data_IF_954791738815
#
_entry.id   IF_954791738815
#
_cell.length_a   1.000
_cell.length_b   1.000
_cell.length_c   1.000
_cell.angle_alpha   90.00
_cell.angle_beta   90.00
_cell.angle_gamma   90.00
#
_symmetry.space_group_name_H-M   'P 1'
#
loop_
_entity.id
_entity.type
_entity.pdbx_description
1 polymer ?
#
# COMPACT_ATOMS: atom_id res chain seq x y z
N UNK A 1 -0.38 -7.27 37.78
CA UNK A 1 0.33 -6.94 36.26
C UNK A 1 -0.28 -7.00 35.33
N UNK A 2 -1.33 -7.23 34.84
CA UNK A 2 -1.56 -6.28 33.57
C UNK A 2 -2.20 -5.34 33.47
N UNK A 3 -2.35 -4.85 34.69
CA UNK A 3 -3.54 -3.09 34.93
C UNK A 3 -2.04 -1.94 35.26
N UNK A 4 -1.00 -2.82 36.12
CA UNK A 4 -0.32 -1.71 36.23
C UNK A 4 0.92 -1.60 35.05
N UNK A 5 0.78 -2.68 34.04
CA UNK A 5 1.60 -2.57 32.62
C UNK A 5 0.32 -1.67 31.78
N UNK A 6 -0.46 -1.76 31.96
CA UNK A 6 -1.60 -1.04 30.88
C UNK A 6 -1.70 0.40 31.24
N UNK A 7 -1.80 0.81 32.91
CA UNK A 7 -1.61 2.36 32.90
C UNK A 7 -0.51 2.52 32.44
N UNK A 8 0.55 1.75 32.75
CA UNK A 8 2.36 2.65 32.81
C UNK A 8 2.38 3.14 31.13
N UNK A 9 1.91 1.62 30.65
CA UNK A 9 1.96 1.90 28.93
C UNK A 9 1.04 3.08 28.31
N UNK A 10 -0.05 3.49 29.05
CA UNK A 10 -1.05 4.57 28.54
C UNK A 10 0.03 5.74 28.92
N UNK A 11 0.62 5.96 30.30
CA UNK A 11 1.36 6.77 30.67
C UNK A 11 2.51 7.40 30.05
N UNK A 12 3.25 6.35 29.53
CA UNK A 12 4.22 6.19 28.41
C UNK A 12 4.06 6.76 27.19
N UNK A 13 2.93 6.42 26.64
CA UNK A 13 2.34 6.88 25.52
C UNK A 13 2.05 8.02 25.68
N UNK A 14 1.33 8.79 26.12
CA UNK A 14 0.98 9.97 26.25
C UNK A 14 2.57 11.11 26.61
N UNK A 15 2.87 10.30 27.43
CA UNK A 15 4.73 10.82 27.26
C UNK A 15 5.46 11.28 26.22
N UNK A 16 5.21 10.00 25.75
CA UNK A 16 5.86 9.81 24.18
C UNK A 16 4.98 10.95 22.94
N UNK A 17 3.82 10.79 23.39
CA UNK A 17 3.22 11.84 22.00
C UNK A 17 3.40 13.20 22.52
N UNK A 18 3.82 13.93 23.87
CA UNK A 18 4.43 15.18 24.00
C UNK A 18 5.25 15.17 23.73
N UNK A 19 6.46 14.96 23.97
CA UNK A 19 7.75 14.76 23.36
C UNK A 19 7.70 15.09 22.12
N UNK A 20 7.19 13.73 21.23
CA UNK A 20 7.18 13.94 19.90
C UNK A 20 6.42 15.70 19.32
N UNK A 21 5.26 15.82 19.63
CA UNK A 21 5.11 17.29 19.80
C UNK A 21 5.78 18.22 19.49
N UNK A 22 6.81 18.30 20.64
CA UNK A 22 7.70 19.57 21.38
C UNK A 22 9.00 19.22 20.26
N UNK A 23 8.95 17.93 20.23
CA UNK A 23 10.28 18.09 18.47
C UNK A 23 9.43 18.28 17.59
N UNK A 24 8.69 18.66 17.53
CA UNK A 24 7.97 18.93 15.92
C UNK A 24 8.12 20.09 16.16
N UNK A 25 7.32 20.85 17.10
CA UNK A 25 7.51 22.37 17.26
C UNK A 25 8.77 22.57 17.16
N UNK A 26 9.93 22.31 17.66
CA UNK A 26 10.85 22.87 17.64
C UNK A 26 11.63 22.55 16.42
N UNK A 27 11.25 21.45 15.57
CA UNK A 27 11.86 21.49 14.19
C UNK A 27 11.04 22.80 12.92
N UNK A 28 9.91 23.01 13.46
CA UNK A 28 8.94 23.99 13.26
C UNK A 28 9.64 24.97 13.06
N UNK A 29 9.98 25.42 14.06
CA UNK A 29 10.81 26.50 14.50
C UNK A 29 11.99 26.80 13.38
N UNK A 30 12.83 25.90 13.45
CA UNK A 30 13.81 25.76 12.97
C UNK A 30 13.86 25.93 11.24
N UNK A 31 12.59 24.85 10.86
CA UNK A 31 11.85 25.21 9.27
C UNK A 31 11.94 26.98 9.00
N UNK A 32 11.08 27.85 9.67
CA UNK A 32 11.60 29.41 9.54
C UNK A 32 12.57 29.67 8.69
N UNK A 33 13.96 29.49 9.24
CA UNK A 33 14.91 30.00 9.10
C UNK A 33 15.43 29.55 7.93
N UNK A 34 15.11 28.34 7.23
CA UNK A 34 15.20 27.88 5.82
C UNK A 34 14.63 27.63 4.76
N UNK A 35 14.70 28.60 3.66
CA UNK A 35 13.65 29.33 2.84
C UNK A 35 13.88 27.96 1.63
N UNK A 36 13.06 27.80 0.92
CA UNK A 36 12.83 26.62 0.05
C UNK A 36 13.74 27.59 -1.17
N UNK A 37 14.76 26.43 -2.16
CA UNK A 37 15.15 27.03 -2.79
C UNK A 37 15.12 25.88 -4.49
N UNK A 38 14.24 26.49 -5.30
CA UNK A 38 14.49 26.17 -6.35
C UNK A 38 15.58 26.20 -7.01
N UNK A 39 16.10 25.51 -7.38
CA UNK A 39 17.64 25.32 -8.33
C UNK A 39 17.49 24.76 -9.77
N UNK A 40 16.36 24.19 -9.81
CA UNK A 40 16.19 24.12 -11.74
C UNK A 40 14.82 24.26 -11.74
N UNK A 41 14.68 24.85 -12.53
CA UNK A 41 12.95 25.44 -12.81
C UNK A 41 12.92 25.42 -14.63
N UNK A 42 12.44 24.32 -15.50
CA UNK A 42 12.37 24.50 -16.74
C UNK A 42 10.88 25.15 -16.73
N UNK A 43 10.91 25.49 -18.33
CA UNK A 43 9.23 25.77 -18.69
C UNK A 43 8.62 24.46 -18.64
N UNK A 44 7.43 24.94 -18.74
CA UNK A 44 6.10 23.89 -18.69
C UNK A 44 5.27 24.37 -19.59
N UNK A 45 5.17 23.28 -19.99
CA UNK A 45 4.26 23.29 -21.91
C UNK A 45 3.18 22.77 -21.64
N UNK A 46 2.21 22.33 -20.23
CA UNK A 46 0.90 21.83 -20.40
C UNK A 46 0.70 20.57 -19.79
N UNK A 47 2.23 19.75 -19.89
CA UNK A 47 2.00 18.03 -19.82
C UNK A 47 1.64 17.74 -18.95
N UNK A 48 1.55 16.09 -18.38
CA UNK A 48 1.10 15.63 -17.11
C UNK A 48 2.30 15.86 -16.39
N UNK A 49 2.13 16.00 -14.69
CA UNK A 49 2.95 16.19 -13.78
C UNK A 49 3.29 15.04 -13.41
N UNK A 50 4.73 14.58 -12.78
CA UNK A 50 4.42 13.74 -11.61
C UNK A 50 5.45 14.61 -10.58
N UNK A 51 4.73 14.73 -9.33
CA UNK A 51 4.93 15.92 -8.34
C UNK A 51 5.57 14.51 -7.47
N UNK A 52 7.17 14.33 -6.96
CA UNK A 52 7.25 13.50 -6.37
C UNK A 52 8.23 14.20 -4.99
N UNK A 53 7.60 13.44 -4.02
CA UNK A 53 8.29 13.93 -2.72
C UNK A 53 9.40 13.28 -2.51
N UNK A 54 10.35 13.60 -1.86
CA UNK A 54 12.43 13.17 -2.01
C UNK A 54 12.67 13.35 -0.63
N UNK A 55 13.76 11.55 -0.10
CA UNK A 55 14.23 11.67 1.07
C UNK A 55 15.57 11.39 0.49
N UNK A 56 16.23 12.19 -0.05
CA UNK A 56 17.40 11.30 -0.62
C UNK A 56 18.87 12.47 -0.83
N UNK A 57 19.79 12.00 -0.02
CA UNK A 57 20.89 12.59 0.65
C UNK A 57 22.24 12.53 -0.04
N UNK A 58 22.68 13.48 -0.94
CA UNK A 58 23.49 13.51 -1.97
C UNK A 58 23.41 12.67 -3.38
N UNK A 59 22.99 11.42 -3.42
CA UNK A 59 22.68 11.13 -4.61
C UNK A 59 20.99 10.28 -4.56
N UNK A 60 20.69 10.20 -5.72
CA UNK A 60 19.51 9.42 -6.05
C UNK A 60 19.70 7.80 -5.79
N UNK A 61 18.74 7.63 -5.47
CA UNK A 61 18.60 5.75 -5.20
C UNK A 61 18.28 5.26 -7.15
N UNK A 62 18.52 3.94 -7.08
CA UNK A 62 18.47 3.73 -8.90
C UNK A 62 17.58 3.54 -9.36
N UNK A 63 16.50 2.96 -8.40
CA UNK A 63 15.13 3.04 -8.80
C UNK A 63 14.17 4.19 -9.10
N UNK A 64 14.78 5.26 -8.04
CA UNK A 64 13.82 7.03 -8.10
C UNK A 64 14.22 7.23 -9.82
N UNK A 65 15.43 6.82 -9.91
CA UNK A 65 16.05 7.53 -11.31
C UNK A 65 15.44 6.35 -12.65
N UNK A 66 15.06 5.27 -12.49
CA UNK A 66 14.39 4.78 -13.37
C UNK A 66 12.89 4.96 -12.98
N UNK A 67 12.15 5.15 -12.39
CA UNK A 67 11.08 5.88 -12.39
C UNK A 67 10.69 7.43 -13.04
N UNK A 68 11.91 8.03 -13.15
CA UNK A 68 12.02 9.85 -13.19
C UNK A 68 12.58 9.43 -15.08
N UNK A 69 13.16 8.17 -15.57
CA UNK A 69 13.52 8.05 -16.82
C UNK A 69 12.09 7.19 -17.14
N UNK A 70 11.21 6.38 -16.56
CA UNK A 70 10.18 5.91 -17.20
C UNK A 70 9.02 7.40 -17.67
N UNK A 71 9.37 8.20 -16.80
CA UNK A 71 8.30 9.12 -16.57
C UNK A 71 8.70 10.52 -18.19
N UNK A 72 9.92 10.21 -17.81
CA UNK A 72 10.37 11.48 -18.90
C UNK A 72 9.96 10.60 -20.47
N UNK A 73 10.40 9.24 -21.33
CA UNK A 73 10.09 8.48 -21.92
C UNK A 73 8.23 8.62 -22.54
N UNK A 74 7.30 8.19 -21.55
CA UNK A 74 6.24 9.07 -21.70
C UNK A 74 5.71 10.67 -21.76
N UNK A 75 6.55 11.77 -22.12
CA UNK A 75 6.32 13.18 -22.06
C UNK A 75 6.26 13.84 -20.75
N UNK A 76 6.22 12.86 -19.71
CA UNK A 76 5.73 13.51 -18.28
C UNK A 76 6.70 14.76 -17.43
N UNK A 77 6.05 15.31 -17.15
CA UNK A 77 6.79 17.29 -16.36
C UNK A 77 7.02 16.68 -15.25
N UNK A 78 8.54 16.61 -14.55
CA UNK A 78 9.06 16.09 -13.39
C UNK A 78 9.47 17.23 -12.38
N UNK A 79 8.31 17.27 -11.27
CA UNK A 79 8.36 18.04 -10.36
C UNK A 79 9.06 17.19 -8.59
N UNK A 80 10.56 17.66 -8.30
CA UNK A 80 10.70 16.97 -7.41
C UNK A 80 11.31 17.60 -6.25
N UNK A 81 10.89 17.69 -5.00
CA UNK A 81 11.02 18.18 -3.69
C UNK A 81 11.73 17.64 -2.71
N UNK A 82 12.69 17.85 -3.04
CA UNK A 82 13.89 17.24 -2.18
C UNK A 82 14.00 17.84 -0.42
N UNK A 83 14.38 16.89 0.86
CA UNK A 83 14.75 17.58 2.10
C UNK A 83 15.65 17.25 2.45
N UNK A 84 16.90 16.21 1.77
CA UNK A 84 18.31 16.04 2.25
C UNK A 84 19.69 16.44 1.61
N UNK A 85 18.86 17.14 0.48
CA UNK A 85 19.93 17.90 -0.75
C UNK A 85 20.99 16.48 -1.08
N UNK A 86 20.76 16.76 -3.05
CA UNK A 86 21.59 16.51 -3.67
C UNK A 86 22.93 16.97 -4.12
N UNK A 87 23.91 15.68 -4.40
CA UNK A 87 25.03 16.94 -4.39
C UNK A 87 25.45 17.54 -5.48
N UNK A 88 24.62 16.81 -6.59
CA UNK A 88 25.04 17.05 -7.77
C UNK A 88 23.41 16.68 -8.86
N UNK A 89 22.56 17.73 -9.10
CA UNK A 89 21.35 17.93 -9.61
C UNK A 89 21.80 18.33 -11.33
N UNK A 90 22.64 18.55 -11.61
CA UNK A 90 23.51 18.56 -12.76
C UNK A 90 22.83 17.83 -13.79
N UNK A 91 23.79 16.60 -12.91
CA UNK A 91 23.33 14.79 -13.28
C UNK A 91 22.26 14.34 -14.02
N UNK A 92 20.87 14.95 -13.09
CA UNK A 92 19.80 14.41 -13.81
C UNK A 92 19.05 15.92 -14.05
N UNK A 93 19.58 16.97 -14.82
CA UNK A 93 18.69 17.58 -15.19
C UNK A 93 17.76 17.18 -16.17
N UNK A 94 18.35 16.21 -17.26
CA UNK A 94 17.54 15.65 -18.23
C UNK A 94 16.43 14.72 -17.99
N UNK A 95 16.22 14.55 -16.59
CA UNK A 95 15.06 13.33 -16.04
C UNK A 95 14.44 14.32 -14.93
N UNK A 96 14.67 15.37 -14.12
CA UNK A 96 14.16 15.99 -13.42
C UNK A 96 13.76 17.52 -14.33
N UNK A 97 12.79 17.56 -14.26
CA UNK A 97 12.65 19.29 -15.19
C UNK A 97 12.50 20.53 -13.91
N UNK A 98 12.02 20.25 -12.51
CA UNK A 98 12.03 21.20 -11.46
C UNK A 98 12.23 20.55 -10.64
N UNK A 99 13.44 21.04 -9.53
CA UNK A 99 13.59 20.29 -8.61
C UNK A 99 13.99 22.02 -7.43
N UNK A 100 13.23 21.28 -6.17
CA UNK A 100 13.36 22.25 -4.68
C UNK A 100 13.59 21.54 -3.45
N UNK A 101 14.54 22.18 -3.11
CA UNK A 101 15.69 21.63 -1.70
C UNK A 101 14.22 22.54 -0.76
N UNK A 102 13.91 21.56 0.16
CA UNK A 102 13.53 22.19 1.57
C UNK A 102 13.90 21.75 2.44
N UNK A 103 13.74 22.49 3.72
CA UNK A 103 13.64 21.87 5.09
C UNK A 103 13.07 20.85 5.33
N UNK A 104 13.85 19.91 5.96
CA UNK A 104 13.17 18.30 6.32
C UNK A 104 12.09 18.35 7.69
N UNK A 105 11.18 19.11 7.13
CA UNK A 105 9.93 19.42 8.52
C UNK A 105 8.68 18.94 7.72
N UNK A 106 7.51 18.33 8.55
CA UNK A 106 6.16 18.08 7.90
C UNK A 106 5.79 16.62 7.01
N UNK A 107 7.11 15.47 7.01
CA UNK A 107 7.20 14.76 6.00
C UNK A 107 6.97 14.57 5.00
N UNK A 108 6.53 13.38 3.95
CA UNK A 108 6.13 13.48 3.03
C UNK A 108 4.80 14.61 2.35
N UNK A 109 4.17 14.90 3.24
CA UNK A 109 2.89 15.94 3.00
C UNK A 109 3.41 17.69 2.94
N UNK A 110 4.68 17.79 3.88
CA UNK A 110 5.88 18.82 3.98
C UNK A 110 6.17 19.13 2.20
N UNK A 111 6.62 18.04 1.76
CA UNK A 111 7.17 18.15 0.13
C UNK A 111 6.12 17.87 -0.71
N UNK A 112 5.10 17.41 -0.54
CA UNK A 112 3.55 17.70 -1.41
C UNK A 112 3.28 19.43 -1.04
N UNK A 113 3.21 19.60 -0.09
CA UNK A 113 2.75 20.67 0.25
C UNK A 113 3.15 22.05 -0.84
N UNK A 114 5.25 22.29 -0.91
CA UNK A 114 5.64 22.70 -1.12
C UNK A 114 5.09 22.59 -2.89
N UNK A 115 5.53 21.46 -3.35
CA UNK A 115 5.29 21.30 -5.03
C UNK A 115 3.67 21.92 -5.23
N UNK A 116 2.65 21.48 -4.64
CA UNK A 116 1.65 22.35 -5.12
C UNK A 116 1.50 24.00 -4.64
N UNK A 117 2.34 24.18 -3.78
CA UNK A 117 2.15 25.55 -3.84
C UNK A 117 2.95 26.11 -4.73
N UNK A 118 4.12 25.99 -5.21
CA UNK A 118 5.39 25.95 -5.91
C UNK A 118 3.89 25.65 -7.78
N UNK A 119 3.43 24.68 -7.90
CA UNK A 119 2.19 24.78 -9.09
C UNK A 119 1.02 25.56 -9.10
N UNK A 120 0.79 26.03 -8.21
CA UNK A 120 -0.50 26.73 -7.79
C UNK A 120 -0.24 28.52 -8.22
N UNK A 121 1.07 28.76 -7.65
CA UNK A 121 1.52 29.92 -7.63
C UNK A 121 2.14 30.32 -9.28
N UNK A 122 2.58 29.14 -9.84
CA UNK A 122 2.78 29.27 -11.44
C UNK A 122 2.04 28.95 -12.35
N UNK A 123 0.36 28.70 -11.65
CA UNK A 123 -0.62 28.84 -12.39
C UNK A 123 -0.63 27.30 -13.31
N UNK A 124 0.78 26.12 -13.32
CA UNK A 124 0.73 25.34 -14.34
C UNK A 124 -0.74 24.72 -13.70
N UNK A 125 -1.32 24.28 -12.74
CA UNK A 125 -2.77 23.60 -12.52
C UNK A 125 -3.98 24.33 -13.91
N UNK A 126 -3.98 25.17 -14.12
CA UNK A 126 -4.65 25.72 -15.63
C UNK A 126 -4.44 24.77 -16.46
N UNK A 127 -3.24 24.37 -17.06
CA UNK A 127 -2.48 23.79 -17.96
C UNK A 127 -2.85 22.19 -17.79
N UNK A 128 -2.77 21.61 -16.77
CA UNK A 128 -2.09 20.44 -15.85
C UNK A 128 -3.32 19.40 -16.28
N UNK A 129 -3.30 18.37 -17.67
CA UNK A 129 -4.42 17.89 -17.46
C UNK A 129 -4.70 16.34 -16.37
N UNK A 130 -3.05 16.17 -15.78
CA UNK A 130 -3.33 15.45 -15.00
C UNK A 130 -1.64 15.22 -13.88
N UNK A 131 -2.07 15.22 -12.70
CA UNK A 131 -0.83 15.43 -12.07
C UNK A 131 -1.00 14.26 -11.13
N UNK A 132 0.48 12.84 -11.17
CA UNK A 132 0.32 12.12 -10.29
C UNK A 132 1.40 12.68 -8.94
N UNK A 133 1.02 12.88 -7.78
CA UNK A 133 1.87 12.80 -6.15
C UNK A 133 2.13 11.31 -5.81
N UNK A 134 3.59 11.48 -6.15
CA UNK A 134 4.58 10.26 -5.56
C UNK A 134 5.38 10.30 -4.40
N UNK A 135 5.77 9.51 -3.63
CA UNK A 135 6.69 9.90 -2.70
C UNK A 135 7.79 8.41 -2.71
N UNK A 136 9.21 8.90 -2.08
CA UNK A 136 10.22 7.84 -2.14
C UNK A 136 10.40 6.79 -0.58
N UNK A 137 9.61 6.39 -0.05
CA UNK A 137 9.43 5.90 0.58
C UNK A 137 8.83 4.26 0.56
N UNK A 138 8.77 3.99 -1.29
CA UNK A 138 9.14 3.19 -1.83
C UNK A 138 9.99 2.71 -2.53
N UNK A 139 10.16 1.29 -2.99
CA UNK A 139 10.86 0.72 -4.01
C UNK A 139 10.35 0.78 -5.31
N UNK A 140 10.77 1.43 -5.87
CA UNK A 140 10.00 1.56 -7.89
C UNK A 140 11.06 0.34 -8.50
N UNK A 141 10.44 -0.79 -8.77
CA UNK A 141 10.43 -1.89 -9.51
C UNK A 141 10.57 -1.42 -10.82
N UNK A 142 11.42 -1.33 -11.93
CA UNK A 142 11.46 -1.53 -13.21
C UNK A 142 10.72 -2.54 -13.63
N UNK A 143 10.22 -3.80 -13.29
CA UNK A 143 9.17 -4.80 -13.89
C UNK A 143 7.73 -3.99 -13.37
N UNK A 144 6.77 -3.52 -14.65
CA UNK A 144 5.51 -3.23 -14.83
C UNK A 144 5.61 -1.37 -14.74
N UNK A 145 6.98 -0.62 -14.37
CA UNK A 145 6.63 0.67 -14.85
C UNK A 145 5.65 1.53 -15.56
N UNK A 146 6.42 1.16 -16.68
CA UNK A 146 5.57 2.15 -17.59
C UNK A 146 4.53 1.43 -17.98
N UNK A 147 4.26 0.70 -17.46
CA UNK A 147 2.39 0.07 -17.68
C UNK A 147 1.61 0.42 -16.38
N UNK A 148 2.27 0.90 -15.57
CA UNK A 148 1.72 1.39 -14.37
C UNK A 148 1.78 2.37 -14.15
N UNK A 149 2.72 3.93 -15.26
CA UNK A 149 2.81 5.13 -15.22
C UNK A 149 1.37 5.76 -15.89
N UNK A 150 1.19 4.57 -17.13
CA UNK A 150 0.24 4.54 -18.32
C UNK A 150 -1.00 4.37 -17.70
N UNK A 151 -1.11 3.59 -16.95
CA UNK A 151 -3.30 3.46 -15.94
C UNK A 151 -3.03 4.34 -15.45
N UNK A 152 -1.78 4.93 -14.59
CA UNK A 152 -2.29 6.32 -13.53
C UNK A 152 -2.41 7.48 -14.26
N UNK A 153 -1.40 7.47 -15.53
CA UNK A 153 -1.88 9.23 -16.32
C UNK A 153 -3.19 9.00 -17.42
N UNK A 154 -3.57 7.53 -17.63
CA UNK A 154 -4.25 7.67 -19.02
C UNK A 154 -5.49 7.49 -18.15
N UNK A 155 -5.68 7.27 -17.26
CA UNK A 155 -7.26 6.87 -16.60
C UNK A 155 -8.16 7.87 -16.49
N UNK A 156 -9.07 7.74 -16.54
CA UNK A 156 -10.88 8.96 -16.79
C UNK A 156 -11.00 9.04 -14.97
N UNK A 157 -10.54 8.60 -14.21
CA UNK A 157 -11.03 7.90 -12.89
C UNK A 157 -10.70 9.68 -12.31
N UNK A 158 -11.76 10.25 -11.55
CA UNK A 158 -11.06 12.14 -11.34
C UNK A 158 -9.85 11.70 -10.40
N UNK A 159 -9.81 10.98 -8.91
CA UNK A 159 -9.34 10.66 -7.80
C UNK A 159 -8.53 9.14 -7.78
N UNK A 160 -7.41 9.08 -8.64
CA UNK A 160 -7.04 7.00 -8.32
C UNK A 160 -5.66 7.13 -7.57
N UNK A 161 -5.90 6.43 -6.01
CA UNK A 161 -5.23 5.95 -5.86
C UNK A 161 -4.44 4.69 -6.56
N UNK A 162 -3.10 4.39 -6.37
CA UNK A 162 -2.40 3.02 -6.06
C UNK A 162 -3.11 2.21 -5.37
N UNK A 163 -3.73 2.34 -4.09
CA UNK A 163 -3.43 1.40 -3.40
C UNK A 163 -5.19 2.38 -2.55
N UNK A 164 -5.57 1.82 -1.22
CA UNK A 164 -6.40 2.19 -0.70
C UNK A 164 -6.15 1.71 1.04
N UNK A 165 -6.76 2.45 1.90
CA UNK A 165 -6.28 1.74 3.27
C UNK A 165 -7.38 1.51 4.05
N UNK A 166 -7.92 0.52 5.06
CA UNK A 166 -9.15 0.31 5.37
C UNK A 166 -8.75 0.09 7.34
N UNK A 167 -7.53 0.25 7.60
CA UNK A 167 -7.50 0.02 8.99
C UNK A 167 -8.23 0.84 10.06
N UNK A 168 -8.31 2.22 9.64
CA UNK A 168 -9.03 3.43 10.50
C UNK A 168 -10.07 3.60 9.94
N UNK A 169 -10.16 4.45 8.94
CA UNK A 169 -10.99 5.13 7.83
C UNK A 169 -10.58 4.81 7.03
N UNK A 170 -12.13 4.55 5.49
CA UNK A 170 -11.49 4.26 3.78
C UNK A 170 -10.56 5.60 3.53
N UNK A 171 -9.43 5.73 2.81
CA UNK A 171 -8.91 6.79 2.25
C UNK A 171 -7.81 5.88 1.53
N UNK A 172 -7.19 6.55 0.45
CA UNK A 172 -6.13 6.03 -0.32
C UNK A 172 -5.32 6.30 0.19
N UNK A 173 -4.03 5.42 -0.54
CA UNK A 173 -2.64 5.55 -0.11
C UNK A 173 -1.92 7.06 -0.38
N UNK A 174 -1.85 7.83 0.35
CA UNK A 174 -1.14 9.18 0.23
C UNK A 174 0.50 8.88 -0.52
N UNK A 175 1.08 7.67 -0.84
CA UNK A 175 2.52 7.43 -1.43
C UNK A 175 1.87 7.63 -2.84
N UNK A 176 1.03 7.81 -3.33
CA UNK A 176 0.75 7.46 -5.26
C UNK A 176 -1.01 7.65 -5.43
N UNK A 177 -1.00 8.90 -5.96
CA UNK A 177 -2.27 9.64 -6.00
C UNK A 177 -2.35 10.50 -7.15
N UNK A 178 -2.79 10.21 -8.23
CA UNK A 178 -2.95 10.29 -9.76
C UNK A 178 -4.30 11.66 -9.62
N UNK A 179 -4.18 12.98 -9.82
CA UNK A 179 -5.81 13.79 -9.88
C UNK A 179 -5.85 14.24 -11.10
N UNK A 180 -6.89 14.45 -11.72
CA UNK A 180 -7.44 15.25 -12.50
C UNK A 180 -7.49 16.41 -12.76
N UNK A 181 -7.06 17.25 -13.85
CA UNK A 181 -7.65 18.84 -13.72
C UNK A 181 -8.14 19.75 -13.22
N UNK A 182 -9.24 18.95 -13.31
CA UNK A 182 -10.97 19.38 -12.39
C UNK A 182 -10.36 19.61 -11.12
N UNK A 183 -10.02 18.54 -10.53
CA UNK A 183 -9.43 18.78 -8.97
C UNK A 183 -8.43 19.81 -8.74
N UNK A 184 -7.08 19.46 -9.72
CA UNK A 184 -6.10 20.59 -9.30
C UNK A 184 -6.65 21.85 -9.46
N UNK A 185 -7.93 22.46 -10.63
CA UNK A 185 -8.85 23.85 -10.62
C UNK A 185 -9.67 24.14 -9.72
N UNK A 186 -9.69 23.08 -8.70
CA UNK A 186 -11.18 23.04 -7.80
C UNK A 186 -10.51 23.47 -6.81
N UNK A 187 -11.70 24.82 -6.06
CA UNK A 187 -10.71 26.03 -4.70
C UNK A 187 -11.18 24.73 -3.49
N UNK A 188 -11.65 24.00 -3.36
CA UNK A 188 -11.82 23.36 -1.78
C UNK A 188 -10.51 22.57 -1.70
N UNK A 189 -10.12 21.97 -2.98
CA UNK A 189 -8.57 21.01 -2.91
C UNK A 189 -7.29 22.38 -2.86
N UNK A 190 -7.24 23.23 -3.70
CA UNK A 190 -6.13 24.66 -3.39
C UNK A 190 -6.20 24.66 -1.83
N UNK A 191 -7.54 25.22 -1.26
CA UNK A 191 -7.33 25.43 -0.23
C UNK A 191 -7.25 24.49 0.98
N UNK A 192 -7.77 23.59 0.45
CA UNK A 192 -6.32 22.03 1.45
C UNK A 192 -5.35 21.80 1.63
N UNK A 193 -4.72 22.58 0.60
CA UNK A 193 -2.94 22.33 0.51
C UNK A 193 -2.42 23.88 1.21
N UNK A 194 -3.29 24.71 0.86
CA UNK A 194 -3.01 26.16 1.12
C UNK A 194 -2.88 26.42 3.17
N UNK A 195 -3.72 25.41 3.28
CA UNK A 195 -4.12 25.67 5.13
C UNK A 195 -3.58 24.33 5.73
N UNK A 196 -3.03 23.44 4.95
CA UNK A 196 -2.23 22.04 5.56
C UNK A 196 -1.43 22.58 6.86
N UNK A 197 -1.48 21.66 7.46
CA UNK A 197 -0.78 22.72 9.22
C UNK A 197 0.24 21.38 8.76
N UNK A 198 1.66 21.55 8.86
CA UNK A 198 2.85 20.68 8.57
C UNK A 198 2.62 20.32 10.23
N UNK A 199 3.27 18.76 10.47
CA UNK A 199 3.68 18.05 11.59
C UNK A 199 4.78 17.27 11.37
N UNK A 200 5.45 16.62 12.66
CA UNK A 200 6.42 15.63 11.76
C UNK A 200 5.65 14.19 13.06
N UNK A 201 4.79 14.74 13.51
CA UNK A 201 3.80 13.45 14.65
C UNK A 201 2.83 12.65 13.50
N UNK A 202 3.50 11.68 13.57
CA UNK A 202 3.00 10.50 12.37
C UNK A 202 1.31 10.43 12.27
N UNK A 203 0.62 10.32 13.74
CA UNK A 203 -0.68 10.04 13.76
C UNK A 203 -1.28 11.34 13.26
N UNK A 204 -0.94 12.48 13.43
CA UNK A 204 -1.67 13.58 12.96
C UNK A 204 -1.43 14.18 11.35
N UNK A 205 0.31 13.31 10.57
CA UNK A 205 -0.17 13.51 9.30
C UNK A 205 -1.08 12.23 8.49
N UNK A 206 -1.39 11.66 9.38
CA UNK A 206 -2.41 10.30 8.69
C UNK A 206 -3.75 11.09 8.58
N UNK A 207 -3.99 11.48 10.51
CA UNK A 207 -5.40 12.71 10.20
C UNK A 207 -5.46 13.39 9.52
N UNK A 208 -4.17 14.28 9.80
CA UNK A 208 -4.88 15.53 8.66
C UNK A 208 -4.31 15.65 7.33
N UNK A 209 -3.79 14.92 7.17
CA UNK A 209 -3.16 14.22 5.68
C UNK A 209 -3.91 13.41 4.97
N UNK A 210 -3.65 12.23 5.42
CA UNK A 210 -4.03 10.72 4.44
C UNK A 210 -5.58 10.84 4.51
N UNK A 211 -6.05 11.47 5.85
CA UNK A 211 -7.81 11.18 5.60
C UNK A 211 -8.17 12.24 5.47
N UNK A 212 -8.11 13.44 5.25
CA UNK A 212 -8.70 14.94 5.23
C UNK A 212 -8.91 14.84 3.65
N UNK A 213 -7.28 14.86 3.10
CA UNK A 213 -7.18 14.74 1.80
C UNK A 213 -7.94 13.59 1.17
N UNK A 214 -8.29 12.65 1.59
CA UNK A 214 -9.24 11.76 0.89
C UNK A 214 -10.81 12.42 1.27
N UNK A 215 -11.17 12.64 2.02
CA UNK A 215 -12.52 13.70 2.60
C UNK A 215 -12.90 14.75 1.62
N UNK A 216 -11.14 15.62 1.22
CA UNK A 216 -11.40 16.42 0.16
C UNK A 216 -11.64 16.16 -0.88
N UNK A 217 -10.83 15.34 -1.57
CA UNK A 217 -11.19 14.65 -3.16
C UNK A 217 -12.74 13.72 -2.74
N UNK A 218 -13.17 12.94 -2.09
CA UNK A 218 -14.41 12.42 -2.28
C UNK A 218 -15.55 13.70 -2.14
N UNK A 219 -15.20 14.90 -1.74
CA UNK A 219 -16.52 16.54 -1.84
C UNK A 219 -16.14 16.73 -3.38
N UNK A 220 -14.85 16.72 -3.93
CA UNK A 220 -14.53 17.40 -5.14
C UNK A 220 -14.80 16.35 -6.38
N UNK A 221 -15.24 14.99 -6.08
CA UNK A 221 -15.06 14.54 -7.19
C UNK A 221 -16.67 14.61 -7.67
N UNK A 222 -17.10 14.47 -8.96
CA UNK A 222 -18.10 14.80 -9.73
C UNK A 222 -18.92 13.23 -9.31
N UNK A 223 -18.82 12.41 -9.17
CA UNK A 223 -19.39 11.00 -8.35
C UNK A 223 -18.61 10.64 -7.48
N UNK A 224 -19.59 9.63 -6.81
CA UNK A 224 -18.64 8.60 -5.78
C UNK A 224 -17.73 7.67 -6.48
N UNK A 225 -18.55 7.03 -7.35
CA UNK A 225 -17.57 6.21 -8.71
C UNK A 225 -15.86 7.23 -9.49
N UNK A 226 -15.64 8.24 -8.95
CA UNK A 226 -15.08 9.17 -9.62
C UNK A 226 -13.53 8.60 -8.52
N UNK A 227 -13.41 8.38 -7.20
CA UNK A 227 -12.63 7.69 -6.67
C UNK A 227 -12.42 6.52 -6.07
N UNK A 228 -11.18 6.22 -6.86
CA UNK A 228 -11.14 4.82 -6.73
C UNK A 228 -9.19 4.34 -6.36
N UNK A 229 -8.82 3.40 -6.09
CA UNK A 229 -8.05 2.61 -6.15
C UNK A 229 -7.97 1.82 -7.51
N UNK A 230 -6.62 1.89 -8.13
CA UNK A 230 -6.15 1.59 -9.52
C UNK A 230 -5.97 -0.15 -9.40
N UNK A 231 -5.53 -0.66 -7.76
CA UNK A 231 -5.43 -2.03 -7.59
C UNK A 231 -6.88 -2.00 -6.54
N UNK A 232 -7.84 -2.09 -6.84
CA UNK A 232 -9.01 -2.29 -5.73
C UNK A 232 -9.60 -3.60 -5.77
N UNK A 233 -10.33 -4.46 -5.03
CA UNK A 233 -10.85 -5.43 -4.55
C UNK A 233 -11.71 -5.65 -5.87
N UNK A 234 -12.09 -4.83 -7.16
CA UNK A 234 -12.95 -5.35 -8.20
C UNK A 234 -11.66 -5.57 -9.21
N UNK A 235 -11.01 -5.33 -9.49
CA UNK A 235 -9.91 -5.44 -9.97
C UNK A 235 -9.16 -6.56 -9.69
N UNK A 236 -8.65 -7.17 -8.24
CA UNK A 236 -8.36 -8.16 -7.74
C UNK A 236 -8.77 -9.49 -8.22
N UNK A 237 -10.36 -9.16 -7.94
CA UNK A 237 -11.39 -10.31 -8.12
C UNK A 237 -11.20 -10.43 -9.77
N UNK A 238 -11.37 -9.61 -10.14
CA UNK A 238 -11.28 -10.23 -11.66
C UNK A 238 -10.23 -10.57 -12.64
N UNK A 239 -8.97 -9.92 -11.97
CA UNK A 239 -7.54 -10.92 -12.33
C UNK A 239 -7.21 -12.43 -11.80
N UNK A 240 -8.62 -12.49 -10.78
CA UNK A 240 -8.54 -13.91 -10.31
C UNK A 240 -9.59 -14.78 -11.09
N UNK A 241 -10.48 -14.23 -11.27
CA UNK A 241 -11.56 -14.90 -11.61
C UNK A 241 -11.12 -15.16 -13.50
N UNK A 242 -10.16 -14.43 -14.10
CA UNK A 242 -9.61 -14.32 -15.54
C UNK A 242 -8.42 -15.59 -15.40
N UNK A 243 -7.54 -15.41 -14.76
CA UNK A 243 -6.23 -16.15 -14.18
C UNK A 243 -6.36 -17.17 -13.27
N UNK A 244 -7.12 -18.29 -13.08
CA UNK A 244 -7.01 -19.38 -12.14
C UNK A 244 -6.16 -20.06 -11.35
N UNK A 245 -5.08 -19.69 -12.30
CA UNK A 245 -3.58 -20.61 -12.18
C UNK A 245 -3.28 -19.73 -11.03
N UNK A 246 -3.49 -18.10 -10.79
CA UNK A 246 -2.94 -17.50 -9.45
C UNK A 246 -3.40 -17.84 -8.43
N UNK A 247 -4.79 -18.54 -8.29
CA UNK A 247 -5.54 -19.08 -7.38
C UNK A 247 -4.50 -20.08 -6.32
N UNK A 248 -3.90 -20.63 -7.30
CA UNK A 248 -2.98 -22.25 -6.15
C UNK A 248 -1.53 -21.91 -5.83
N UNK A 249 -1.30 -19.87 -6.39
CA UNK A 249 -0.46 -19.42 -5.97
C UNK A 249 -0.82 -18.14 -4.70
N UNK A 250 -2.12 -18.36 -4.09
CA UNK A 250 -2.19 -17.21 -3.54
C UNK A 250 -1.39 -17.50 -1.80
N UNK A 251 -1.54 -18.45 -1.18
CA UNK A 251 -0.67 -18.94 -0.32
C UNK A 251 0.77 -18.60 -0.39
N UNK A 252 1.34 -18.35 -1.88
CA UNK A 252 2.76 -18.22 -1.72
C UNK A 252 2.98 -16.75 -2.02
N UNK A 253 1.56 -16.02 -2.79
CA UNK A 253 1.85 -14.89 -2.87
C UNK A 253 0.98 -14.13 -1.79
N UNK A 254 0.57 -14.10 -0.57
CA UNK A 254 0.35 -13.79 0.64
C UNK A 254 1.72 -13.70 1.65
N UNK A 255 1.24 -12.53 2.52
CA UNK A 255 2.22 -12.05 3.70
C UNK A 255 2.32 -13.04 4.52
N UNK A 256 3.56 -13.29 4.90
CA UNK A 256 3.90 -14.81 6.11
C UNK A 256 3.78 -14.52 7.06
N UNK A 257 4.14 -12.64 7.24
CA UNK A 257 4.53 -12.63 8.85
C UNK A 257 2.98 -12.01 9.40
N UNK A 258 2.86 -12.94 10.69
CA UNK A 258 2.21 -13.05 11.70
C UNK A 258 2.03 -11.91 12.88
N UNK A 259 3.14 -10.95 12.37
CA UNK A 259 3.42 -10.01 14.00
C UNK A 259 2.52 -9.25 13.84
N UNK A 260 1.10 -8.80 13.10
CA UNK A 260 0.13 -7.90 12.62
C UNK A 260 -1.24 -8.59 13.07
N UNK A 261 -2.18 -8.50 13.65
CA UNK A 261 -3.45 -9.15 13.93
C UNK A 261 -4.67 -9.52 11.78
N UNK A 262 -3.48 -8.78 11.34
CA UNK A 262 -4.12 -8.89 9.83
C UNK A 262 -4.75 -10.00 9.20
N UNK A 263 -5.76 -10.49 9.21
CA UNK A 263 -5.36 -11.83 8.53
C UNK A 263 -5.19 -11.91 7.23
N UNK A 264 -4.37 -13.12 6.84
CA UNK A 264 -4.10 -13.47 5.41
C UNK A 264 -4.77 -14.41 4.76
N UNK A 265 -4.37 -14.88 3.50
CA UNK A 265 -5.19 -16.37 3.02
C UNK A 265 -4.90 -16.82 3.45
N UNK A 266 -5.10 -18.41 3.25
CA UNK A 266 -5.22 -19.75 4.08
C UNK A 266 -6.35 -20.76 3.66
N UNK A 267 -5.60 -21.36 2.85
CA UNK A 267 -6.05 -22.41 2.28
C UNK A 267 -7.01 -23.37 3.43
N UNK A 268 -6.53 -23.54 4.82
CA UNK A 268 -7.11 -23.95 5.97
C UNK A 268 -8.14 -23.44 6.02
N UNK A 269 -8.37 -22.53 6.00
CA UNK A 269 -9.48 -21.54 6.39
C UNK A 269 -10.88 -21.70 5.29
N UNK A 270 -10.26 -21.29 4.22
CA UNK A 270 -11.12 -21.40 3.10
C UNK A 270 -11.57 -22.87 2.86
N UNK A 271 -10.90 -23.48 3.31
CA UNK A 271 -11.31 -25.36 3.22
C UNK A 271 -12.89 -25.16 4.53
N UNK A 272 -12.30 -25.15 5.34
CA UNK A 272 -13.21 -24.64 6.50
C UNK A 272 -14.60 -24.12 6.63
N UNK A 273 -14.25 -22.87 5.16
CA UNK A 273 -15.32 -22.51 4.93
C UNK A 273 -16.34 -22.88 3.70
N UNK A 274 -15.75 -23.61 3.27
CA UNK A 274 -16.17 -24.33 1.90
C UNK A 274 -16.82 -25.50 2.34
N UNK A 275 -16.38 -26.49 3.67
CA UNK A 275 -16.65 -27.55 4.32
C UNK A 275 -17.95 -27.34 5.16
N UNK A 276 -17.97 -25.66 6.03
CA UNK A 276 -19.34 -25.27 6.74
C UNK A 276 -20.16 -25.03 5.71
N UNK A 277 -20.03 -24.80 4.75
CA UNK A 277 -21.29 -24.05 3.38
C UNK A 277 -21.76 -25.19 2.86
N UNK A 278 -21.13 -26.53 2.33
CA UNK A 278 -21.70 -27.46 1.41
C UNK A 278 -21.61 -28.87 2.08
N UNK A 279 -20.19 -29.40 2.52
CA UNK A 279 -20.21 -30.30 3.02
C UNK A 279 -20.64 -30.66 4.37
N UNK A 280 -22.10 -31.34 4.08
CA UNK A 280 -22.60 -31.92 5.55
C UNK A 280 -22.27 -33.49 5.83
N UNK A 281 -22.29 -33.76 6.67
CA UNK A 281 -21.97 -35.30 6.97
C UNK A 281 -23.36 -36.30 7.18
N UNK A 282 -23.60 -37.17 6.67
CA UNK A 282 -24.94 -37.89 6.79
C UNK A 282 -25.02 -37.72 8.82
N UNK A 283 -24.20 -38.00 9.48
CA UNK A 283 -24.30 -37.51 10.73
C UNK A 283 -24.95 -36.72 11.45
N UNK A 284 -24.86 -35.21 10.81
CA UNK A 284 -25.66 -34.35 11.05
C UNK A 284 -26.94 -34.47 10.68
N UNK A 285 -27.23 -34.60 9.78
CA UNK A 285 -28.58 -34.90 8.69
C UNK A 285 -29.46 -35.79 9.99
N UNK A 286 -28.88 -37.11 10.32
CA UNK A 286 -29.19 -38.16 11.28
C UNK A 286 -29.99 -37.44 12.75
N UNK A 287 -29.06 -36.49 12.96
CA UNK A 287 -29.40 -35.75 14.70
C UNK A 287 -30.24 -34.69 14.46
N UNK A 288 -30.47 -34.30 12.99
CA UNK A 288 -32.03 -33.31 12.67
C UNK A 288 -33.09 -33.74 12.66
N UNK A 289 -32.77 -35.25 12.02
CA UNK A 289 -34.13 -36.30 12.10
C UNK A 289 -34.42 -37.16 13.24
N UNK A 290 -33.30 -36.82 14.75
CA UNK A 290 -33.67 -37.76 15.79
C UNK A 290 -33.08 -38.97 16.21
N UNK A 291 -32.10 -39.09 15.00
CA UNK A 291 -31.40 -40.56 15.32
C UNK A 291 -30.57 -40.32 16.39
N UNK A 292 -30.22 -40.87 17.34
CA UNK A 292 -29.00 -41.17 18.37
C UNK A 292 -27.84 -41.75 17.61
N UNK A 293 -26.85 -40.58 17.00
CA UNK A 293 -25.16 -41.30 16.87
C UNK A 293 -24.51 -40.96 17.67
N UNK A 294 -24.05 -41.95 18.33
CA UNK A 294 -22.96 -41.90 19.18
C UNK A 294 -21.67 -41.15 18.12
N UNK A 295 -21.39 -39.78 18.36
CA UNK A 295 -20.55 -38.76 18.05
C UNK A 295 -19.10 -39.11 18.56
N UNK A 296 -18.27 -39.76 17.31
CA UNK A 296 -16.63 -39.31 17.82
C UNK A 296 -16.48 -39.81 15.90
N UNK A 297 -15.78 -38.87 15.28
CA UNK A 297 -15.23 -38.47 14.02
C UNK A 297 -15.73 -37.72 13.36
N UNK A 298 -15.40 -36.51 13.71
CA UNK A 298 -15.15 -34.79 12.40
C UNK A 298 -13.51 -34.59 12.41
N UNK A 299 -12.80 -35.61 12.80
CA UNK A 299 -11.13 -35.07 13.08
C UNK A 299 -10.59 -36.09 11.77
N UNK A 300 -11.30 -36.57 11.11
CA UNK A 300 -10.81 -37.46 10.05
C UNK A 300 -10.74 -36.95 8.14
N UNK A 301 -10.51 -35.95 8.04
CA UNK A 301 -9.77 -35.42 6.95
C UNK A 301 -8.32 -35.64 7.14
N UNK A 302 -8.16 -36.98 6.91
CA UNK A 302 -6.26 -37.34 6.97
C UNK A 302 -5.66 -35.94 6.17
N UNK A 303 -4.87 -36.04 7.23
CA UNK A 303 -3.95 -34.90 6.65
C UNK A 303 -3.23 -35.30 5.14
N UNK A 304 -4.21 -34.91 3.97
CA UNK A 304 -3.86 -34.77 2.89
C UNK A 304 -2.97 -33.22 2.51
N UNK A 305 -1.74 -33.26 1.56
CA UNK A 305 -0.68 -32.35 1.35
C UNK A 305 -1.71 -31.68 0.08
N UNK A 306 -2.85 -30.82 0.17
CA UNK A 306 -3.23 -30.29 -1.20
C UNK A 306 -2.34 -29.19 -1.71
N UNK A 307 -1.96 -29.47 -2.92
CA UNK A 307 -0.70 -28.60 -3.74
C UNK A 307 -1.70 -28.10 -4.22
N UNK A 308 -2.76 -28.11 -5.08
CA UNK A 308 -3.72 -27.18 -5.85
C UNK A 308 -5.15 -27.27 -5.62
N UNK A 309 -5.72 -26.01 -5.87
CA UNK A 309 -7.12 -26.27 -6.09
C UNK A 309 -8.09 -27.03 -6.90
N UNK A 310 -7.25 -27.73 -8.24
CA UNK A 310 -7.44 -28.94 -8.96
C UNK A 310 -7.38 -29.91 -7.99
N UNK A 311 -6.10 -30.40 -7.17
CA UNK A 311 -6.45 -31.70 -6.45
C UNK A 311 -7.00 -31.33 -5.40
N UNK A 312 -7.03 -30.20 -5.10
CA UNK A 312 -8.66 -30.12 -4.06
C UNK A 312 -10.23 -30.69 -4.63
N UNK A 313 -10.32 -30.13 -5.60
CA UNK A 313 -11.48 -30.40 -6.07
C UNK A 313 -11.64 -31.97 -6.80
N UNK A 314 -10.48 -32.49 -6.93
CA UNK A 314 -10.52 -34.09 -7.29
C UNK A 314 -10.15 -34.81 -5.51
N UNK A 315 -9.89 -34.36 -4.66
CA UNK A 315 -10.36 -34.65 -3.45
C UNK A 315 -11.72 -34.95 -3.01
N UNK A 316 -12.35 -33.45 -2.94
CA UNK A 316 -13.84 -33.56 -2.60
C UNK A 316 -14.79 -34.01 -3.37
N UNK A 317 -14.58 -34.33 -4.74
CA UNK A 317 -14.97 -34.59 -5.50
C UNK A 317 -15.49 -36.31 -5.65
N UNK A 318 -14.18 -37.08 -5.18
CA UNK A 318 -13.93 -38.70 -5.08
C UNK A 318 -14.95 -39.07 -3.87
N UNK A 319 -15.43 -37.85 -3.03
CA UNK A 319 -15.80 -38.36 -1.70
C UNK A 319 -17.45 -37.45 -1.68
N UNK A 320 -17.62 -37.00 -2.63
CA UNK A 320 -19.06 -36.76 -2.64
C UNK A 320 -20.03 -38.04 -3.18
N UNK A 321 -20.57 -38.63 -2.61
CA UNK A 321 -22.08 -39.70 -2.74
C UNK A 321 -23.61 -38.98 -3.09
N UNK A 322 -23.71 -39.55 -4.27
CA UNK A 322 -25.13 -39.41 -4.68
C UNK A 322 -25.46 -37.75 -5.00
N UNK A 323 -24.42 -37.14 -5.74
CA UNK A 323 -24.69 -36.15 -6.32
C UNK A 323 -24.64 -35.55 -8.02
N UNK A 324 -25.29 -34.74 -8.52
CA UNK A 324 -25.38 -34.44 -9.51
C UNK A 324 -24.88 -33.07 -10.28
N UNK A 325 -23.52 -33.64 -9.72
CA UNK A 325 -22.45 -32.11 -9.72
C UNK A 325 -21.10 -33.17 -10.31
N UNK A 326 -20.44 -32.47 -11.55
CA UNK A 326 -19.20 -33.05 -12.70
C UNK A 326 -18.12 -32.36 -11.32
N UNK A 327 -17.13 -32.98 -11.72
CA UNK A 327 -16.10 -32.54 -10.88
C UNK A 327 -15.49 -30.78 -11.84
N UNK A 328 -16.15 -30.55 -12.71
CA UNK A 328 -15.67 -28.79 -13.25
C UNK A 328 -16.61 -27.64 -12.28
N UNK A 329 -17.65 -28.77 -11.69
CA UNK A 329 -18.78 -27.51 -10.99
C UNK A 329 -17.79 -27.34 -9.32
N UNK A 330 -17.64 -28.82 -8.95
CA UNK A 330 -16.25 -28.49 -7.29
C UNK A 330 -15.53 -27.43 -7.86
N UNK A 331 -14.72 -27.91 -8.67
CA UNK A 331 -13.76 -26.77 -9.37
C UNK A 331 -13.81 -25.42 -8.70
N UNK A 332 -14.94 -25.17 -9.94
CA UNK A 332 -15.29 -23.64 -9.77
C UNK A 332 -16.02 -22.88 -8.27
N UNK A 333 -16.55 -24.08 -8.04
CA UNK A 333 -16.83 -23.68 -6.34
C UNK A 333 -15.82 -23.25 -5.38
N UNK A 334 -15.09 -24.49 -5.84
CA UNK A 334 -13.64 -24.18 -5.08
C UNK A 334 -13.19 -22.59 -5.12
N UNK A 335 -12.41 -22.47 -6.44
CA UNK A 335 -12.42 -21.69 -7.22
C UNK A 335 -13.23 -19.59 -6.46
N UNK A 336 -14.35 -20.18 -6.51
CA UNK A 336 -15.24 -19.49 -6.17
C UNK A 336 -15.19 -18.73 -4.52
N UNK A 337 -14.61 -19.71 -3.36
CA UNK A 337 -14.73 -20.16 -2.10
C UNK A 337 -13.05 -18.99 -2.27
N UNK A 338 -12.50 -19.37 -2.51
CA UNK A 338 -10.93 -19.46 -2.82
C UNK A 338 -10.22 -17.62 -3.20
N UNK A 339 -11.32 -17.15 -3.88
CA UNK A 339 -11.97 -15.81 -4.74
C UNK A 339 -12.26 -14.65 -3.16
N UNK A 340 -13.56 -15.78 -2.60
CA UNK A 340 -14.06 -14.59 -1.51
C UNK A 340 -12.90 -14.74 -0.76
N UNK A 341 -12.53 -15.63 -0.07
CA UNK A 341 -11.76 -15.43 0.97
C UNK A 341 -10.31 -14.70 0.92
N UNK A 342 -9.99 -14.71 0.11
CA UNK A 342 -8.74 -14.21 -0.62
C UNK A 342 -9.25 -12.55 -0.95
N UNK A 343 -9.90 -11.97 -0.96
CA UNK A 343 -10.82 -10.22 -1.72
C UNK A 343 -11.18 -10.26 -0.02
N UNK A 344 -11.69 -10.74 0.24
CA UNK A 344 -12.09 -10.18 1.90
C UNK A 344 -10.34 -10.13 3.02
N UNK A 345 -9.88 -11.03 2.21
CA UNK A 345 -8.44 -10.69 3.40
C UNK A 345 -7.84 -9.37 2.74
N UNK A 346 -7.88 -9.23 1.50
CA UNK A 346 -7.42 -8.44 0.77
C UNK A 346 -7.97 -6.85 1.24
N UNK A 347 -9.22 -6.53 1.55
CA UNK A 347 -9.54 -5.20 2.24
C UNK A 347 -9.83 -4.84 3.17
N UNK A 348 -8.23 -5.82 4.31
CA UNK A 348 -8.22 -5.31 5.37
C UNK A 348 -6.78 -4.85 5.50
N UNK A 349 -6.95 -3.91 6.56
CA UNK A 349 -5.49 -3.35 6.85
C UNK A 349 -5.69 -1.85 6.04
N UNK A 350 -3.86 -2.01 5.45
CA UNK A 350 -3.53 -1.55 4.40
C UNK A 350 -2.94 -1.70 3.13
N UNK A 351 -3.78 -2.34 2.04
CA UNK A 351 -3.34 -2.94 1.03
C UNK A 351 -2.29 -3.32 0.20
N UNK A 352 -1.35 -1.67 0.75
CA UNK A 352 0.05 -2.11 -0.19
C UNK A 352 1.16 -3.11 1.06
N UNK A 353 0.89 -3.42 2.42
CA UNK A 353 1.54 -3.89 3.46
C UNK A 353 1.15 -5.25 3.26
N UNK A 354 -0.47 -5.46 3.15
CA UNK A 354 -0.83 -6.22 3.68
C UNK A 354 -0.88 -7.44 2.23
N UNK A 355 -0.57 -6.90 1.17
CA UNK A 355 -0.82 -7.79 -0.67
C UNK A 355 0.38 -7.49 -1.15
N UNK A 356 1.27 -6.71 -0.89
CA UNK A 356 2.78 -5.85 -1.78
C UNK A 356 2.99 -7.24 -2.90
N UNK A 357 3.35 -8.31 -2.35
CA UNK A 357 4.20 -9.43 -3.19
C UNK A 357 2.84 -9.80 -4.15
N UNK A 358 1.45 -9.98 -3.59
CA UNK A 358 0.39 -10.50 -4.71
C UNK A 358 0.33 -8.97 -5.62
N UNK A 359 0.56 -7.93 -4.94
CA UNK A 359 0.28 -6.84 -6.05
C UNK A 359 1.60 -6.39 -6.99
N UNK A 360 2.33 -6.85 -6.59
CA UNK A 360 3.76 -6.66 -7.40
C UNK A 360 3.70 -7.81 -8.83
N UNK A 361 3.17 -8.83 -7.80
CA UNK A 361 2.98 -10.13 -9.02
C UNK A 361 2.01 -9.91 -9.83
N UNK A 362 0.74 -8.89 -10.15
CA UNK A 362 -0.35 -8.54 -10.61
C UNK A 362 -0.02 -7.48 -11.49
N UNK A 363 1.11 -6.65 -11.32
CA UNK A 363 1.72 -5.82 -12.32
C UNK A 363 1.90 -4.42 -11.29
N UNK A 364 1.72 -4.15 -9.99
CA UNK A 364 1.66 -2.74 -9.39
C UNK A 364 3.87 -3.09 -9.00
N UNK A 365 4.28 -1.97 -9.61
CA UNK A 365 5.62 -1.78 -9.77
C UNK A 365 6.38 -1.10 -8.42
N UNK A 366 5.21 -0.96 -7.16
CA UNK A 366 5.07 -0.25 -5.98
C UNK A 366 5.58 -1.21 -4.76
N UNK A 367 7.14 -1.42 -4.11
CA UNK A 367 7.38 -2.30 -2.76
C UNK A 367 7.33 -0.66 -1.63
N UNK A 368 6.69 -1.17 -0.30
CA UNK A 368 7.17 -0.22 0.61
C UNK A 368 8.30 -0.79 1.23
N UNK A 369 8.92 0.41 1.71
CA UNK A 369 10.28 -0.29 1.95
C UNK A 369 10.10 0.09 3.25
N UNK A 370 9.03 0.66 4.41
CA UNK A 370 9.09 0.68 5.60
C UNK A 370 8.43 -1.21 6.28
N UNK A 371 7.90 -1.91 5.02
CA UNK A 371 7.65 -2.66 5.60
C UNK A 371 8.16 -4.01 6.43
N UNK A 372 9.37 -4.53 6.24
CA UNK A 372 10.31 -5.05 6.99
C UNK A 372 10.38 -4.67 8.60
N UNK A 373 10.84 -3.02 8.67
CA UNK A 373 10.85 -2.13 9.89
C UNK A 373 9.64 -2.16 10.82
N UNK A 374 8.38 -2.56 9.99
CA UNK A 374 7.32 -2.47 10.94
C UNK A 374 7.20 -3.70 10.98
N UNK A 375 7.27 -4.42 10.68
CA UNK A 375 6.75 -5.99 10.74
C UNK A 375 6.08 -6.48 9.97
N UNK A 376 5.54 -5.75 8.87
CA UNK A 376 4.26 -6.34 7.89
C UNK A 376 5.07 -7.14 7.23
N UNK A 377 6.56 -7.53 6.63
CA UNK A 377 7.21 -7.97 6.43
C UNK A 377 8.17 -9.17 6.92
N UNK A 378 8.67 -10.69 6.87
CA UNK A 378 9.46 -11.21 7.56
C UNK A 378 10.61 -11.19 6.26
N UNK A 379 11.63 -11.97 6.60
CA UNK A 379 13.00 -12.40 5.81
C UNK A 379 12.22 -12.99 4.32
N UNK A 380 11.18 -14.12 4.24
CA UNK A 380 10.82 -14.94 3.53
C UNK A 380 9.82 -13.67 2.80
N UNK A 381 8.62 -12.82 3.26
CA UNK A 381 8.40 -11.97 2.44
C UNK A 381 9.46 -11.35 1.20
N UNK A 382 10.55 -10.76 1.93
CA UNK A 382 11.37 -9.68 1.21
C UNK A 382 11.78 -10.45 0.20
N UNK A 383 12.46 -11.92 0.48
CA UNK A 383 13.05 -12.85 -0.56
C UNK A 383 11.49 -12.64 -1.44
N UNK A 384 10.79 -13.27 -1.49
CA UNK A 384 9.54 -13.20 -2.22
C UNK A 384 9.31 -12.32 -3.18
N UNK A 385 9.34 -11.06 -2.89
CA UNK A 385 9.60 -9.57 -3.31
C UNK A 385 11.05 -9.66 -4.27
N UNK A 386 11.97 -9.80 -4.02
CA UNK A 386 13.15 -9.81 -4.15
C UNK A 386 13.11 -11.18 -5.58
N UNK A 387 12.73 -12.12 -5.90
CA UNK A 387 12.72 -13.23 -6.53
C UNK A 387 11.83 -12.66 -7.70
N UNK A 388 10.88 -11.56 -7.20
CA UNK A 388 10.04 -11.68 -8.77
C UNK A 388 10.36 -9.89 -9.25
N UNK A 389 11.54 -9.36 -9.18
CA UNK A 389 12.19 -8.40 -9.50
C UNK A 389 12.85 -8.73 -10.68
N UNK A 390 13.41 -7.36 -11.62
CA UNK A 390 14.34 -7.87 -12.48
C UNK A 390 15.71 -8.14 -12.23
N UNK A 391 16.72 -9.12 -12.53
CA UNK A 391 18.08 -9.50 -11.72
C UNK A 391 18.70 -8.14 -11.47
N UNK A 392 18.77 -7.10 -12.10
CA UNK A 392 19.47 -5.98 -11.57
C UNK A 392 19.50 -5.31 -10.52
N UNK A 393 18.18 -5.12 -10.24
CA UNK A 393 17.66 -4.32 -8.93
C UNK A 393 17.57 -5.26 -7.72
N UNK A 394 18.14 -6.51 -7.31
CA UNK A 394 17.70 -7.71 -6.51
C UNK A 394 18.66 -7.17 -5.46
N UNK A 395 20.10 -7.32 -5.46
CA UNK A 395 21.09 -6.95 -4.56
C UNK A 395 20.53 -5.08 -4.20
N UNK A 396 20.22 -4.03 -4.84
CA UNK A 396 19.73 -3.17 -4.34
C UNK A 396 18.82 -3.24 -3.33
N UNK A 397 17.49 -3.85 -3.72
CA UNK A 397 16.34 -4.01 -2.54
C UNK A 397 16.91 -4.75 -2.16
N UNK A 398 17.33 -6.12 -1.66
CA UNK A 398 17.50 -6.53 -0.14
C UNK A 398 18.41 -5.47 0.44
N UNK A 399 19.78 -4.84 -0.11
CA UNK A 399 20.19 -3.86 0.55
C UNK A 399 19.75 -2.91 1.33
N UNK A 400 18.34 -2.38 0.51
CA UNK A 400 18.02 -1.57 1.01
C UNK A 400 16.91 -1.52 2.08
N UNK A 401 16.01 -2.97 2.25
CA UNK A 401 14.82 -3.41 2.65
C UNK A 401 16.22 -3.93 4.49
N UNK A 402 17.25 -4.91 4.18
CA UNK A 402 17.78 -5.59 5.12
C UNK A 402 18.29 -4.17 6.18
N UNK A 403 18.76 -3.00 5.72
CA UNK A 403 19.39 -2.02 6.43
C UNK A 403 18.60 -1.17 7.23
N UNK A 404 17.18 -1.68 7.90
CA UNK A 404 16.25 -1.14 8.43
C UNK A 404 15.49 -2.36 8.98
N UNK A 405 16.09 -3.24 10.30
CA UNK A 405 15.69 -4.24 10.72
C UNK A 405 14.58 -4.05 11.71
N UNK A 406 13.33 -5.28 11.52
CA UNK A 406 12.20 -4.81 12.64
C UNK A 406 12.52 -3.98 13.64
N UNK A 407 11.62 -2.62 13.56
CA UNK A 407 12.08 -1.82 14.85
C UNK A 407 11.41 -2.24 16.54
N UNK A 408 10.76 -3.36 16.17
CA UNK A 408 10.40 -4.03 17.99
C UNK A 408 11.92 -4.69 18.27
N UNK A 409 12.38 -5.19 17.70
CA UNK A 409 14.00 -6.14 18.33
C UNK A 409 14.39 -4.87 18.31
N UNK A 410 14.58 -3.56 17.84
CA UNK A 410 15.82 -2.25 18.36
C UNK A 410 15.88 -1.58 19.25
N UNK A 411 14.19 -1.30 19.44
CA UNK A 411 13.86 -0.39 20.24
C UNK A 411 13.91 -1.23 21.94
N UNK A 412 14.04 -0.20 22.97
CA UNK A 412 14.21 -0.39 24.12
C UNK A 412 12.98 0.72 25.13
N UNK A 413 12.25 0.27 26.24
CA UNK A 413 11.30 1.19 26.76
C UNK A 413 10.47 2.06 25.99
N UNK A 414 10.19 3.13 26.35
CA UNK A 414 9.17 4.39 25.80
C UNK A 414 9.05 4.05 24.28
N UNK A 415 10.53 4.43 23.55
CA UNK A 415 10.61 4.21 22.18
C UNK A 415 10.02 2.95 21.53
N UNK A 416 10.42 1.96 22.44
CA UNK A 416 9.84 0.56 22.02
C UNK A 416 7.73 1.20 21.79
N UNK A 417 7.64 1.30 23.28
CA UNK A 417 6.00 1.43 23.18
C UNK A 417 5.55 2.70 22.09
N UNK A 418 6.06 3.42 21.63
CA UNK A 418 6.10 5.03 20.79
C UNK A 418 5.72 4.12 19.45
N UNK A 419 7.23 3.44 18.86
CA UNK A 419 7.24 2.03 18.06
C UNK A 419 5.96 1.49 17.48
N UNK A 420 5.60 0.34 18.64
CA UNK A 420 3.94 -0.54 18.52
C UNK A 420 3.22 0.47 18.07
N UNK A 421 3.00 1.53 18.77
CA UNK A 421 1.37 2.47 18.55
C UNK A 421 1.66 3.73 16.97
N UNK A 422 2.64 3.14 16.48
CA UNK A 422 2.86 3.85 15.14
C UNK A 422 3.36 5.31 15.62
N UNK A 423 4.03 5.64 16.62
CA UNK A 423 4.51 7.01 17.01
C UNK A 423 5.81 7.80 16.33
N UNK A 424 6.42 6.52 16.38
CA UNK A 424 7.90 7.15 15.36
C UNK A 424 8.03 5.68 14.41
#
# INVERSE_FOLDING_TARGET
MRLLSKILNTLVFQAANNYLKLQSYQNWKKSKKFKEQIILDKPYEGQKIMLLALYEKGILRNDVIGLLQSAKKQGIYTICVNTLKLTSIEKHKDIIDCYIDKHNYGRDFGSYKTGFEHLFRRGMQKDCPRLLMINDSIFFSSKHIDKFLEEMFESKIEALGATENFEIEHHLGSFCIALDKKILNNEVFQNYWKNYELTDVRPDVIKRGEMVLSKTLKRVVTSPDQFKALYDSTRIAKVLETHTDLIDSLVTLSRASELLPWPTYSSGIMVKGLTKKYLYSNHKLMRLWGKDVKSNEIEDFGMNFVMSTRSLAGFVYKHLEDVDLTYDDVYKTICIEAIAHFVETFSRGSQIHQNNIFLHHIGMPLIKLDGLYRGMFIARDVESLAQDLDGHQVDEFRQLMYSRPFGGNVFFGWKRAAFYRGLI
#
